data_IF_418780291789
#
_entry.id   IF_418780291789
#
_cell.length_a   1.000
_cell.length_b   1.000
_cell.length_c   1.000
_cell.angle_alpha   90.00
_cell.angle_beta   90.00
_cell.angle_gamma   90.00
#
_symmetry.space_group_name_H-M   'P 1'
#
loop_
_entity.id
_entity.type
_entity.pdbx_description
1 polymer ?
#
# COMPACT_ATOMS: atom_id res chain seq x y z
N UNK A 1 -16.74 2.25 2.83
CA UNK A 1 -15.43 3.14 3.19
C UNK A 1 -14.67 3.34 2.01
N UNK A 2 -13.73 3.97 1.52
CA UNK A 2 -12.51 5.13 0.83
C UNK A 2 -11.55 4.67 1.58
N UNK A 3 -10.61 3.63 1.32
CA UNK A 3 -9.21 3.99 1.78
C UNK A 3 -8.05 4.32 0.80
N UNK A 4 -7.89 5.55 0.57
CA UNK A 4 -6.44 5.44 -0.56
C UNK A 4 -5.02 5.02 -0.04
N UNK A 5 -5.07 3.54 -0.25
CA UNK A 5 -3.43 3.03 -0.34
C UNK A 5 -2.99 3.01 -2.18
N UNK A 6 -1.82 3.63 -2.52
CA UNK A 6 -1.25 3.20 -3.59
C UNK A 6 -1.24 2.05 -3.91
N UNK A 7 -0.47 0.92 -2.36
CA UNK A 7 -0.13 -0.11 -2.55
C UNK A 7 -0.59 -0.96 -1.52
N UNK A 8 -0.81 -2.33 -2.26
CA UNK A 8 -1.17 -3.46 -0.84
C UNK A 8 -0.14 -4.18 -0.02
N UNK A 9 1.21 -3.14 -0.05
CA UNK A 9 1.83 -3.52 1.22
C UNK A 9 2.08 -1.97 1.88
N UNK A 10 3.11 -2.20 3.30
CA UNK A 10 3.67 -1.52 3.74
C UNK A 10 4.60 -0.41 3.16
N UNK A 11 4.91 0.35 3.15
CA UNK A 11 6.03 1.54 2.96
C UNK A 11 6.01 2.06 4.43
N UNK A 12 8.00 2.20 4.33
CA UNK A 12 8.40 2.60 5.66
C UNK A 12 9.43 3.17 5.44
N UNK A 13 10.13 4.12 6.55
CA UNK A 13 11.27 4.99 6.12
C UNK A 13 12.41 3.92 6.85
N UNK A 14 13.25 4.19 5.80
CA UNK A 14 15.06 3.17 6.23
C UNK A 14 16.08 4.52 6.04
N UNK A 15 17.19 4.13 6.45
CA UNK A 15 18.11 4.84 6.53
C UNK A 15 18.43 5.39 5.15
N UNK A 16 18.40 4.29 4.13
CA UNK A 16 18.43 4.32 2.66
C UNK A 16 17.18 5.00 1.81
N UNK A 17 16.18 5.31 2.56
CA UNK A 17 14.60 5.65 1.74
C UNK A 17 13.30 5.15 2.13
N UNK A 18 12.75 5.27 1.33
CA UNK A 18 11.40 4.43 1.53
C UNK A 18 11.64 3.08 0.63
N UNK A 19 11.07 2.26 1.48
CA UNK A 19 11.12 0.87 1.07
C UNK A 19 9.73 0.07 1.23
N UNK A 20 9.38 -0.71 -0.10
CA UNK A 20 7.91 -0.95 -0.16
C UNK A 20 8.65 -2.65 1.03
N UNK A 21 7.70 -2.98 1.55
CA UNK A 21 7.77 -4.35 2.33
C UNK A 21 7.09 -5.07 1.66
N UNK A 22 7.62 -5.57 0.43
CA UNK A 22 6.62 -7.09 -0.29
C UNK A 22 5.94 -8.16 0.83
N UNK A 23 6.00 -8.26 1.64
CA UNK A 23 5.48 -9.59 2.73
C UNK A 23 4.64 -8.51 3.94
N UNK A 24 4.64 -7.70 4.44
CA UNK A 24 3.93 -6.94 5.21
C UNK A 24 3.08 -5.88 4.93
N UNK A 25 1.62 -5.94 5.33
CA UNK A 25 0.79 -5.50 5.24
C UNK A 25 -0.56 -4.92 6.47
N UNK A 26 -0.10 -3.66 7.23
CA UNK A 26 0.20 -3.07 8.49
C UNK A 26 -1.51 -2.51 8.60
N UNK A 27 -2.03 -2.03 7.37
CA UNK A 27 -3.20 -1.55 7.18
C UNK A 27 -4.65 -1.93 6.70
N UNK A 28 -4.36 -3.70 7.04
CA UNK A 28 -5.49 -4.66 6.86
C UNK A 28 -5.92 -4.52 8.09
N UNK A 29 -6.33 -4.11 9.41
CA UNK A 29 -7.03 -3.47 10.14
C UNK A 29 -8.99 -3.08 9.75
N UNK A 30 -8.06 -1.88 8.98
CA UNK A 30 -9.28 -1.02 8.51
C UNK A 30 -10.36 -1.81 7.66
N UNK A 31 -10.08 -3.52 6.83
CA UNK A 31 -11.06 -3.85 6.12
C UNK A 31 -11.61 -5.10 6.76
N UNK A 32 -11.51 -5.40 8.29
CA UNK A 32 -12.43 -6.27 8.89
C UNK A 32 -13.43 -6.00 9.28
N UNK A 33 -14.55 -6.81 8.76
CA UNK A 33 -15.99 -6.47 9.04
C UNK A 33 -16.70 -6.19 7.46
N UNK A 34 -15.93 -6.07 6.86
CA UNK A 34 -16.06 -5.41 5.53
C UNK A 34 -16.92 -7.02 4.33
N UNK A 35 -18.09 -6.41 3.73
CA UNK A 35 -18.74 -7.67 3.15
C UNK A 35 -17.94 -7.95 1.84
N UNK A 36 -17.50 -6.70 1.21
CA UNK A 36 -17.11 -6.97 0.21
C UNK A 36 -15.60 -6.05 0.10
N UNK A 37 -14.51 -6.56 -0.40
CA UNK A 37 -13.53 -5.65 -1.01
C UNK A 37 -12.70 -5.56 -2.04
N UNK A 38 -12.42 -4.53 -2.58
CA UNK A 38 -12.33 -4.26 -4.11
C UNK A 38 -10.86 -3.32 -3.60
N UNK A 39 -9.66 -4.44 -4.34
CA UNK A 39 -8.53 -3.63 -3.85
C UNK A 39 -7.73 -3.01 -6.20
N UNK A 40 -7.41 -1.83 -6.25
CA UNK A 40 -6.70 -1.75 -7.45
C UNK A 40 -5.18 -0.84 -7.16
N UNK A 41 -4.36 -1.37 -7.54
CA UNK A 41 -3.06 -0.79 -6.90
C UNK A 41 -2.02 -0.98 -8.43
N UNK A 42 -2.67 -1.31 -9.20
CA UNK A 42 -1.75 -1.59 -10.91
C UNK A 42 -1.04 -0.37 -11.43
N UNK A 43 -1.63 1.02 -11.33
CA UNK A 43 -1.11 1.74 -11.56
C UNK A 43 -0.08 2.75 -11.33
N UNK A 44 -0.06 2.58 -9.10
CA UNK A 44 1.64 2.84 -8.67
C UNK A 44 2.49 2.34 -9.10
N UNK A 45 2.65 0.49 -9.59
CA UNK A 45 3.61 -0.05 -9.70
C UNK A 45 4.51 0.66 -10.68
N UNK A 46 4.21 1.66 -11.81
CA UNK A 46 4.69 1.86 -12.61
C UNK A 46 5.49 3.18 -12.36
N UNK A 47 5.14 3.81 -11.55
CA UNK A 47 5.83 5.28 -10.79
C UNK A 47 7.35 4.71 -10.01
N UNK A 48 8.27 5.84 -10.07
CA UNK A 48 9.74 5.54 -10.04
C UNK A 48 10.04 7.04 -9.52
N UNK A 49 11.14 7.11 -8.76
CA UNK A 49 11.51 8.55 -8.29
C UNK A 49 10.41 9.16 -7.38
N UNK A 50 10.70 10.56 -6.90
CA UNK A 50 9.60 11.31 -6.92
C UNK A 50 8.51 10.89 -6.77
N UNK A 51 8.12 10.54 -7.52
CA UNK A 51 6.67 9.79 -7.92
C UNK A 51 6.28 8.77 -7.44
N UNK A 52 6.77 7.73 -6.96
CA UNK A 52 6.47 6.81 -5.93
C UNK A 52 7.06 7.09 -4.47
#
# INVERSE_FOLDING_TARGET
MLSRNAFLVDIVNEKHGRVLKLNSIGGGQLWKGVDVLIFDTWHWWLHTGRKQ
#
